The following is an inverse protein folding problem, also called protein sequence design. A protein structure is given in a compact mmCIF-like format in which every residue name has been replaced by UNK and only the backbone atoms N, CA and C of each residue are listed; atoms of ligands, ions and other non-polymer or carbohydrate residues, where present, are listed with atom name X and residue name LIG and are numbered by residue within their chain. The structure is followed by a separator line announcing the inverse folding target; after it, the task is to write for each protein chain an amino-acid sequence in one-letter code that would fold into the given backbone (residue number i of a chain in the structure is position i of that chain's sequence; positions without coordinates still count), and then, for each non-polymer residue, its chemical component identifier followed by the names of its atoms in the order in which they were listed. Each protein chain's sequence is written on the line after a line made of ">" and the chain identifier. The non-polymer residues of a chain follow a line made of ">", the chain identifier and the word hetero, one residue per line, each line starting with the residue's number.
data_IF_031751414581
#
_entry.id   IF_031751414581
#
_cell.length_a   1.000
_cell.length_b   1.000
_cell.length_c   1.000
_cell.angle_alpha   90.00
_cell.angle_beta   90.00
_cell.angle_gamma   90.00
#
_symmetry.space_group_name_H-M   'P 1'
#
loop_
_entity.id
_entity.type
_entity.pdbx_description
1 polymer ?
#
# COMPACT_ATOMS: atom_id res chain seq x y z
N UNK A 1 26.17 -5.44 15.10
CA UNK A 1 24.90 -4.02 14.75
C UNK A 1 23.54 -4.75 14.09
N UNK A 2 22.56 -4.85 14.89
CA UNK A 2 21.54 -5.47 14.41
C UNK A 2 21.12 -4.95 13.24
N UNK A 3 20.84 -6.11 12.29
CA UNK A 3 20.57 -5.11 10.76
C UNK A 3 19.34 -4.45 10.54
N UNK A 4 18.35 -5.30 10.98
CA UNK A 4 17.07 -5.12 11.42
C UNK A 4 16.20 -3.65 12.13
N UNK A 5 17.30 -2.74 12.89
CA UNK A 5 17.41 -1.96 13.86
C UNK A 5 16.83 -0.33 12.28
N UNK A 6 17.85 -0.62 11.78
CA UNK A 6 17.34 0.87 10.48
C UNK A 6 16.04 0.63 9.86
N UNK A 7 15.61 0.01 9.28
CA UNK A 7 14.23 -0.45 8.88
C UNK A 7 13.08 -0.63 9.45
N UNK A 8 12.97 -1.10 11.03
CA UNK A 8 12.62 -1.01 12.15
C UNK A 8 12.25 0.81 12.49
N UNK A 9 13.56 1.43 12.38
CA UNK A 9 13.53 2.93 13.00
C UNK A 9 12.85 3.59 11.87
N UNK A 10 12.94 3.56 10.96
CA UNK A 10 11.56 4.20 9.62
C UNK A 10 10.70 4.19 9.67
N UNK A 11 10.14 2.45 10.03
CA UNK A 11 8.65 2.05 10.30
C UNK A 11 8.04 2.79 11.72
N UNK A 12 9.09 3.05 12.24
CA UNK A 12 8.39 3.63 13.96
C UNK A 12 8.16 5.10 13.93
N UNK A 13 9.46 5.92 12.79
CA UNK A 13 9.69 7.22 12.21
C UNK A 13 8.13 7.44 11.75
N UNK A 14 7.63 6.86 10.76
CA UNK A 14 6.56 7.12 9.71
C UNK A 14 5.32 6.98 10.72
N UNK A 15 5.39 5.91 11.94
CA UNK A 15 3.87 5.86 13.27
C UNK A 15 3.90 7.21 13.74
N UNK A 16 5.22 7.83 14.02
CA UNK A 16 5.31 9.06 14.59
C UNK A 16 5.16 10.33 14.40
N UNK A 17 5.05 10.31 12.57
CA UNK A 17 4.77 11.19 11.47
C UNK A 17 3.68 11.46 11.64
N UNK A 18 3.10 10.36 11.47
CA UNK A 18 1.60 10.16 11.53
C UNK A 18 0.56 11.20 12.27
N UNK A 19 0.54 11.28 13.29
CA UNK A 19 0.18 11.72 14.50
C UNK A 19 0.48 13.33 14.30
N UNK A 20 1.96 13.64 13.90
CA UNK A 20 2.31 15.42 14.14
C UNK A 20 1.11 15.51 12.44
N UNK A 21 1.17 14.86 10.89
CA UNK A 21 0.27 15.35 10.24
C UNK A 21 -0.75 15.74 10.87
N UNK A 22 -1.83 14.47 11.23
CA UNK A 22 -3.03 14.96 11.91
C UNK A 22 -2.80 16.46 12.64
N UNK A 23 -2.00 16.10 13.36
CA UNK A 23 -1.61 17.81 14.20
C UNK A 23 -2.35 18.95 13.60
N UNK A 24 -0.92 18.79 12.21
CA UNK A 24 -1.35 20.03 11.25
C UNK A 24 -2.26 20.06 10.43
N UNK A 25 -2.79 19.19 10.02
CA UNK A 25 -4.14 19.04 9.70
C UNK A 25 -5.36 19.53 10.30
N UNK A 26 -5.32 19.19 11.77
CA UNK A 26 -5.89 20.18 12.47
C UNK A 26 -6.13 21.22 12.81
N UNK A 27 -4.80 21.59 12.37
CA UNK A 27 -4.06 23.26 12.55
C UNK A 27 -4.18 23.90 11.30
N UNK A 28 -4.85 23.24 10.30
CA UNK A 28 -5.26 23.85 9.19
C UNK A 28 -4.46 24.09 8.67
N UNK A 29 -3.03 23.39 8.49
CA UNK A 29 -1.60 23.77 8.12
C UNK A 29 -1.85 22.64 7.00
N UNK A 30 -2.00 23.17 5.76
CA UNK A 30 -1.35 22.49 4.49
C UNK A 30 -0.05 22.04 4.15
N UNK A 31 1.09 23.18 4.33
CA UNK A 31 1.57 22.94 4.25
C UNK A 31 2.84 21.80 5.01
N UNK A 32 2.62 21.92 6.39
CA UNK A 32 3.06 21.02 7.00
C UNK A 32 2.58 19.70 6.99
N UNK A 33 1.37 19.42 6.87
CA UNK A 33 0.48 18.28 6.55
C UNK A 33 1.37 17.69 5.91
N UNK A 34 1.16 17.93 3.89
CA UNK A 34 1.68 17.63 3.35
C UNK A 34 3.05 17.26 3.35
N UNK A 35 4.37 18.10 3.93
CA UNK A 35 5.31 17.61 4.49
C UNK A 35 5.75 16.63 5.18
N UNK A 36 4.87 16.41 6.46
CA UNK A 36 5.20 15.37 6.94
C UNK A 36 3.97 13.70 6.50
N UNK A 37 3.04 14.07 5.63
CA UNK A 37 3.08 12.97 4.28
C UNK A 37 3.89 12.78 3.32
N UNK A 38 4.82 13.01 2.90
CA UNK A 38 5.49 13.38 2.05
C UNK A 38 6.72 12.66 2.52
N UNK A 39 7.24 13.23 3.60
CA UNK A 39 8.34 12.34 4.65
C UNK A 39 7.98 10.83 4.69
N UNK A 40 6.90 11.07 5.32
CA UNK A 40 6.38 9.15 5.79
C UNK A 40 6.47 8.36 4.41
N UNK A 41 5.62 8.63 3.18
CA UNK A 41 5.78 8.00 1.74
C UNK A 41 7.84 7.61 1.52
N UNK A 42 8.33 8.84 1.65
CA UNK A 42 9.79 8.74 1.57
C UNK A 42 10.36 7.61 2.52
N UNK A 43 9.89 7.64 3.67
CA UNK A 43 10.75 6.70 4.69
C UNK A 43 10.20 5.38 4.49
N UNK A 44 9.02 5.19 4.15
CA UNK A 44 8.11 3.84 3.60
C UNK A 44 9.30 3.01 2.58
N UNK A 45 9.72 4.24 1.13
CA UNK A 45 10.47 3.90 0.30
C UNK A 45 12.18 3.55 0.27
N UNK A 46 12.16 4.15 1.12
CA UNK A 46 13.44 3.94 2.03
C UNK A 46 13.68 2.64 2.80
N UNK A 47 12.77 2.64 3.58
CA UNK A 47 12.74 1.04 4.78
C UNK A 47 12.74 -0.01 3.54
N UNK A 48 11.29 -0.29 2.66
CA UNK A 48 11.54 -1.12 2.31
C UNK A 48 12.62 -1.61 0.92
N UNK A 49 13.66 -0.25 0.70
CA UNK A 49 14.72 -0.85 0.22
C UNK A 49 15.91 -1.36 0.52
N UNK A 50 15.72 -0.80 1.72
CA UNK A 50 17.15 -1.28 3.15
C UNK A 50 16.83 -2.64 3.52
N UNK A 51 15.31 -2.75 3.96
CA UNK A 51 15.30 -4.42 4.26
C UNK A 51 15.70 -5.61 3.59
N UNK A 52 15.31 -5.12 2.45
CA UNK A 52 15.59 -5.79 0.97
C UNK A 52 17.25 -5.73 0.69
N UNK A 53 18.15 -4.78 1.02
CA UNK A 53 19.33 -4.58 0.41
C UNK A 53 20.29 -5.16 1.83
N UNK A 54 19.43 -5.31 2.96
CA UNK A 54 20.43 -5.87 4.25
C UNK A 54 19.86 -6.99 4.27
N UNK A 55 18.97 -7.66 3.45
CA UNK A 55 18.83 -9.30 3.95
C UNK A 55 17.97 -9.19 5.29
N UNK A 56 17.52 -7.84 6.05
CA UNK A 56 17.03 -7.40 7.37
C UNK A 56 15.48 -7.82 7.69
N UNK A 57 14.78 -8.28 6.83
CA UNK A 57 13.94 -8.65 6.79
C UNK A 57 13.07 -9.72 8.27
N UNK A 58 12.30 -8.75 9.12
CA UNK A 58 11.79 -9.63 10.42
C UNK A 58 10.33 -9.57 10.16
N UNK A 59 9.99 -11.17 10.54
CA UNK A 59 8.24 -10.37 10.66
C UNK A 59 7.78 -9.97 11.84
N UNK A 60 8.33 -9.40 12.84
CA UNK A 60 8.13 -7.97 13.20
C UNK A 60 8.15 -6.97 12.85
N UNK A 61 9.47 -6.58 11.94
CA UNK A 61 9.59 -5.53 10.87
C UNK A 61 8.01 -5.72 10.06
N UNK A 62 7.61 -6.65 9.42
CA UNK A 62 6.50 -6.50 8.14
C UNK A 62 5.47 -5.92 9.00
N UNK A 63 5.10 -6.85 10.29
CA UNK A 63 3.58 -6.27 11.23
C UNK A 63 3.84 -4.80 11.47
N UNK A 64 5.04 -4.05 11.52
CA UNK A 64 5.06 -2.73 12.23
C UNK A 64 5.60 -1.92 10.93
N UNK A 65 5.69 -2.57 10.00
CA UNK A 65 5.22 -1.80 8.63
C UNK A 65 4.06 -1.91 7.70
N UNK A 66 3.27 -2.66 7.99
CA UNK A 66 2.22 -2.81 7.44
C UNK A 66 1.14 -2.04 8.59
N UNK A 67 1.64 -1.98 10.05
CA UNK A 67 0.50 -0.89 10.55
C UNK A 67 1.02 0.15 10.13
N UNK A 68 2.07 0.69 9.93
CA UNK A 68 2.90 2.11 10.02
C UNK A 68 1.70 2.80 8.19
N UNK A 69 1.74 1.15 7.12
CA UNK A 69 1.15 1.52 6.10
C UNK A 69 0.14 1.97 6.55
N UNK A 70 -1.03 1.47 7.38
CA UNK A 70 -2.50 1.97 7.82
C UNK A 70 -2.31 2.81 8.49
N UNK A 71 -1.57 3.44 9.26
CA UNK A 71 -2.01 4.70 9.91
C UNK A 71 -1.94 5.83 9.18
N UNK A 72 -0.93 5.24 7.91
CA UNK A 72 -0.58 6.90 7.05
C UNK A 72 -1.69 6.92 6.83
N UNK A 73 -2.18 5.82 6.04
CA UNK A 73 -3.13 5.80 4.72
C UNK A 73 -4.74 6.56 5.73
N UNK A 74 -5.04 6.40 6.64
CA UNK A 74 -6.11 6.62 7.45
C UNK A 74 -5.99 8.03 7.50
N UNK A 75 -4.72 8.54 8.15
CA UNK A 75 -4.85 9.99 8.10
C UNK A 75 -4.45 10.75 7.26
N UNK A 76 -3.92 10.25 6.04
CA UNK A 76 -3.90 10.98 4.86
C UNK A 76 -5.17 11.26 4.18
N UNK A 77 -5.93 10.20 4.02
CA UNK A 77 -7.10 10.19 4.21
C UNK A 77 -8.39 11.51 4.28
N UNK A 78 -8.16 11.19 6.65
CA UNK A 78 -8.90 11.88 6.86
C UNK A 78 -7.99 13.62 6.89
N UNK A 79 -6.61 13.96 6.78
CA UNK A 79 -5.99 15.22 6.43
C UNK A 79 -6.56 15.63 5.12
N UNK A 80 -6.79 15.26 4.06
CA UNK A 80 -7.04 15.37 3.26
C UNK A 80 -8.65 15.75 2.88
N UNK A 81 -9.60 15.13 3.92
CA UNK A 81 -11.00 15.80 4.12
C UNK A 81 -11.30 16.97 4.57
N UNK A 82 -9.82 17.27 5.89
CA UNK A 82 -9.90 18.64 6.48
C UNK A 82 -9.62 19.68 5.82
N UNK A 83 -8.30 19.41 4.89
CA UNK A 83 -7.83 20.58 4.44
C UNK A 83 -8.13 20.77 3.41
N UNK A 84 -8.87 20.04 2.23
CA UNK A 84 -9.78 19.67 0.89
C UNK A 84 -10.55 19.53 1.09
N UNK A 85 -11.76 20.00 1.34
CA UNK A 85 -13.23 19.31 1.31
C UNK A 85 -13.88 18.97 0.07
N UNK A 86 -13.52 20.10 -1.09
CA UNK A 86 -13.77 20.12 -2.07
C UNK A 86 -12.89 19.06 -2.94
N UNK A 87 -11.77 18.54 -3.15
CA UNK A 87 -11.27 17.87 -3.32
C UNK A 87 -11.70 16.40 -2.98
N UNK A 88 -11.88 16.05 -1.58
CA UNK A 88 -12.88 14.95 -0.86
C UNK A 88 -13.74 14.98 -1.73
N UNK A 89 -14.86 15.66 -1.61
CA UNK A 89 -16.10 15.41 -2.01
C UNK A 89 -16.32 14.91 -3.55
N UNK A 90 -15.67 15.57 -4.35
CA UNK A 90 -15.41 15.22 -6.03
C UNK A 90 -14.44 14.06 -6.64
N UNK A 91 -13.97 13.71 -5.52
CA UNK A 91 -13.00 12.51 -5.40
C UNK A 91 -13.30 10.60 -5.01
N UNK A 92 -14.20 11.33 -3.80
CA UNK A 92 -15.10 10.25 -3.37
C UNK A 92 -15.34 9.11 -3.86
N UNK A 93 -16.05 8.73 -4.87
CA UNK A 93 -16.12 7.23 -5.57
C UNK A 93 -14.54 6.87 -5.65
N UNK A 94 -13.58 7.65 -6.16
CA UNK A 94 -12.34 7.13 -6.55
C UNK A 94 -12.15 6.33 -4.97
N UNK A 95 -12.09 7.25 -3.86
CA UNK A 95 -11.37 7.11 -3.11
C UNK A 95 -12.45 5.65 -2.24
N UNK A 96 -13.54 5.52 -2.57
CA UNK A 96 -13.88 3.93 -1.87
C UNK A 96 -13.87 3.35 -3.53
N UNK A 97 -13.79 3.21 -4.46
CA UNK A 97 -12.98 2.11 -5.56
C UNK A 97 -11.67 1.50 -4.58
N UNK A 98 -10.56 2.40 -4.12
CA UNK A 98 -9.25 2.29 -3.53
C UNK A 98 -9.58 1.70 -2.22
N UNK A 99 -10.55 2.25 -1.43
CA UNK A 99 -10.75 1.33 -0.18
C UNK A 99 -11.58 0.28 -0.51
N UNK A 100 -12.66 -0.15 -1.46
CA UNK A 100 -13.32 -1.67 -1.78
C UNK A 100 -12.31 -2.63 -2.15
N UNK A 101 -11.54 -2.15 -3.45
CA UNK A 101 -10.51 -3.18 -3.27
C UNK A 101 -9.30 -3.03 -2.95
N UNK A 102 -9.04 -2.41 -2.29
CA UNK A 102 -8.17 -2.67 -0.70
C UNK A 102 -8.66 -4.29 0.19
N UNK A 103 -9.76 -3.79 0.45
CA UNK A 103 -10.54 -4.13 1.60
C UNK A 103 -10.88 -5.92 0.84
N UNK A 104 -11.49 -6.08 -0.28
CA UNK A 104 -11.67 -6.77 -0.92
C UNK A 104 -10.77 -8.27 -1.08
N UNK A 105 -9.38 -7.77 -0.95
CA UNK A 105 -8.09 -8.44 -1.27
C UNK A 105 -7.75 -8.97 0.11
N UNK A 106 -8.26 -8.39 1.45
CA UNK A 106 -7.63 -8.63 2.62
C UNK A 106 -9.28 -9.51 2.89
N UNK A 107 -10.05 -9.17 2.70
CA UNK A 107 -11.29 -10.35 3.22
C UNK A 107 -10.99 -11.50 2.26
N UNK A 108 -10.83 -11.57 0.95
CA UNK A 108 -10.30 -12.65 0.37
C UNK A 108 -9.74 -13.83 1.11
N UNK A 109 -8.16 -12.76 1.48
CA UNK A 109 -7.23 -13.27 1.68
C UNK A 109 -7.72 -14.44 3.38
N UNK A 110 -8.33 -13.57 3.90
CA UNK A 110 -9.04 -14.16 5.31
C UNK A 110 -10.18 -15.42 5.51
N UNK A 111 -11.13 -14.96 4.56
CA UNK A 111 -11.74 -16.05 4.46
C UNK A 111 -11.90 -17.73 3.73
N UNK A 112 -10.39 -17.31 2.48
CA UNK A 112 -10.08 -18.57 1.83
C UNK A 112 -8.66 -19.47 2.46
N UNK A 113 -7.90 -18.27 3.13
CA UNK A 113 -6.72 -18.65 3.61
C UNK A 113 -6.13 -18.89 4.86
N UNK A 114 -7.46 -18.15 5.86
CA UNK A 114 -7.03 -17.60 7.24
C UNK A 114 -5.99 -16.71 7.23
N UNK A 115 -5.68 -15.69 6.46
CA UNK A 115 -4.51 -14.67 6.63
C UNK A 115 -4.50 -13.69 5.40
N UNK A 116 -3.88 -12.24 5.60
CA UNK A 116 -3.77 -11.85 4.21
C UNK A 116 -2.91 -12.37 3.46
N UNK A 117 -3.18 -12.08 1.99
CA UNK A 117 -2.97 -11.62 0.76
C UNK A 117 -1.50 -11.13 0.68
N UNK A 118 -0.42 -11.42 0.30
CA UNK A 118 1.02 -10.57 0.12
C UNK A 118 1.69 -11.34 -0.45
N UNK A 119 1.11 -10.93 -2.18
CA UNK A 119 1.69 -11.42 -3.50
C UNK A 119 2.73 -10.22 -3.89
N UNK A 120 2.65 -9.07 -3.33
CA UNK A 120 4.23 -8.46 -3.73
C UNK A 120 4.26 -7.98 -5.84
N UNK A 121 3.05 -8.26 -6.38
CA UNK A 121 2.93 -8.08 -7.65
C UNK A 121 3.61 -6.49 -8.22
N UNK A 122 4.09 -6.67 -9.22
CA UNK A 122 4.50 -5.81 -10.14
C UNK A 122 3.49 -4.45 -10.65
N UNK A 123 2.16 -5.19 -10.69
CA UNK A 123 1.01 -4.37 -10.63
C UNK A 123 0.95 -3.83 -8.87
N UNK A 124 0.97 -3.83 -8.04
CA UNK A 124 0.82 -3.55 -6.78
C UNK A 124 2.32 -2.52 -6.33
N UNK A 125 3.49 -2.61 -6.89
CA UNK A 125 4.23 -1.88 -6.99
C UNK A 125 4.07 -0.70 -7.20
N UNK A 126 4.04 -0.64 -8.70
CA UNK A 126 3.53 0.28 -9.89
C UNK A 126 2.03 0.98 -9.38
N UNK A 127 1.33 0.16 -8.49
CA UNK A 127 0.25 1.38 -7.90
C UNK A 127 0.69 2.47 -6.53
N UNK A 128 1.70 1.77 -5.86
CA UNK A 128 2.27 2.23 -4.78
C UNK A 128 3.12 4.09 -5.35
N UNK A 129 4.10 3.92 -6.47
CA UNK A 129 4.85 4.73 -7.04
C UNK A 129 3.66 5.55 -7.33
N UNK A 130 2.35 5.05 -8.43
CA UNK A 130 1.70 6.38 -8.98
C UNK A 130 0.85 6.76 -7.78
N UNK A 131 0.47 6.21 -6.74
CA UNK A 131 -0.32 6.57 -5.72
C UNK A 131 0.32 7.71 -5.20
N UNK A 132 1.47 7.76 -4.97
CA UNK A 132 2.55 8.25 -4.19
C UNK A 132 2.65 9.95 -4.92
N UNK A 133 3.03 9.51 -6.63
CA UNK A 133 3.14 10.84 -7.15
C UNK A 133 2.04 11.45 -7.44
N UNK A 134 0.76 10.72 -7.42
CA UNK A 134 -0.73 11.51 -7.78
C UNK A 134 -1.42 12.17 -6.73
N UNK A 135 -0.44 12.26 -5.65
CA UNK A 135 -1.02 13.06 -4.80
C UNK A 135 -0.86 14.88 -4.54
N UNK A 136 0.65 14.74 -5.59
CA UNK A 136 1.37 16.12 -6.20
C UNK A 136 0.23 16.91 -6.99
N UNK A 137 0.00 16.15 -8.41
CA UNK A 137 -1.18 17.00 -9.09
C UNK A 137 -2.61 17.49 -8.55
N UNK A 138 -2.73 16.26 -7.79
CA UNK A 138 -4.32 16.62 -6.96
C UNK A 138 -4.07 17.43 -6.22
N UNK A 139 -3.44 17.54 -4.74
CA UNK A 139 -3.55 18.48 -3.66
C UNK A 139 -3.12 19.81 -4.26
N UNK A 140 -2.65 20.08 -5.17
CA UNK A 140 -1.44 21.52 -6.05
C UNK A 140 -3.28 21.72 -7.15
N UNK A 141 -4.29 21.11 -7.20
CA UNK A 141 -5.18 20.94 -8.08
C UNK A 141 -4.81 20.64 -10.03
N UNK A 142 -3.49 20.68 -9.99
CA UNK A 142 -3.37 21.08 -11.46
C UNK A 142 -4.17 19.70 -12.73
N UNK A 143 -4.02 18.42 -11.92
CA UNK A 143 -4.94 17.60 -12.65
C UNK A 143 -5.38 16.28 -11.73
N UNK A 144 -6.41 15.82 -12.05
CA UNK A 144 -7.02 14.72 -11.01
C UNK A 144 -6.39 13.33 -11.90
N UNK A 145 -6.42 13.03 -12.87
CA UNK A 145 -6.37 12.12 -13.86
C UNK A 145 -5.41 11.22 -13.31
N UNK A 146 -3.78 12.11 -12.53
CA UNK A 146 -2.83 10.84 -12.23
C UNK A 146 -3.65 10.29 -11.11
N UNK A 147 -4.52 10.43 -10.69
CA UNK A 147 -5.18 9.69 -9.56
C UNK A 147 -6.05 8.77 -9.83
N UNK A 148 -6.98 9.24 -11.04
CA UNK A 148 -7.72 8.31 -11.10
C UNK A 148 -6.89 7.07 -11.89
N UNK A 149 -5.81 7.08 -12.65
CA UNK A 149 -4.71 5.96 -13.56
C UNK A 149 -4.26 5.26 -11.74
N UNK A 150 -3.86 5.80 -11.20
CA UNK A 150 -3.13 5.70 -9.83
C UNK A 150 -4.48 4.54 -9.44
N UNK A 151 -5.71 4.90 -9.33
CA UNK A 151 -6.38 4.07 -8.56
C UNK A 151 -6.90 2.95 -9.39
N UNK A 152 -6.91 3.29 -10.73
CA UNK A 152 -7.20 1.97 -11.40
C UNK A 152 -6.39 1.04 -11.79
N UNK A 153 -5.01 1.27 -11.37
CA UNK A 153 -3.85 0.33 -11.44
C UNK A 153 -4.19 -0.44 -10.22
N UNK A 154 -5.00 0.06 -8.85
CA UNK A 154 -4.71 -0.70 -7.62
C UNK A 154 -5.79 -1.73 -7.62
N UNK A 155 -7.14 -1.40 -8.42
CA UNK A 155 -8.14 -2.18 -8.72
C UNK A 155 -7.52 -3.67 -9.14
N UNK A 156 -6.76 -3.19 -10.34
CA UNK A 156 -6.07 -4.22 -11.04
C UNK A 156 -5.30 -5.16 -10.60
N UNK A 157 -4.05 -4.44 -9.93
CA UNK A 157 -3.55 -5.25 -8.80
C UNK A 157 -4.49 -6.11 -7.67
N UNK A 158 -5.49 -5.82 -7.31
CA UNK A 158 -6.48 -6.39 -6.62
C UNK A 158 -7.20 -7.72 -7.05
N UNK A 159 -7.34 -7.41 -8.16
CA UNK A 159 -8.06 -8.45 -9.32
C UNK A 159 -6.90 -9.74 -9.70
N UNK A 160 -5.62 -8.98 -9.70
CA UNK A 160 -4.60 -10.31 -9.95
C UNK A 160 -3.88 -10.51 -8.88
N UNK A 161 -4.38 -10.30 -8.22
CA UNK A 161 -3.78 -10.63 -6.18
C UNK A 161 -5.04 -12.14 -6.01
N UNK A 162 -6.05 -12.03 -6.17
CA UNK A 162 -7.65 -12.64 -6.36
C UNK A 162 -7.19 -13.65 -6.92
N UNK A 163 -6.67 -13.59 -8.51
CA UNK A 163 -6.60 -14.54 -9.54
C UNK A 163 -5.49 -15.08 -9.33
N UNK A 164 -4.06 -14.69 -8.79
CA UNK A 164 -3.14 -15.56 -8.42
C UNK A 164 -3.46 -16.41 -7.02
N UNK A 165 -4.70 -16.16 -6.24
CA UNK A 165 -4.70 -16.79 -5.12
C UNK A 165 -5.86 -17.88 -5.24
N UNK A 166 -6.41 -17.60 -6.52
CA UNK A 166 -7.49 -18.76 -6.90
C UNK A 166 -7.07 -19.87 -7.72
N UNK A 167 -5.77 -19.49 -8.16
CA UNK A 167 -4.92 -20.10 -9.04
C UNK A 167 -4.05 -21.14 -8.40
N UNK A 168 -3.35 -20.79 -7.36
CA UNK A 168 -2.50 -21.17 -5.96
C UNK A 168 -3.11 -21.43 -4.59
N UNK A 169 -3.71 -22.78 -4.15
CA UNK A 169 -3.80 -22.48 -3.38
C UNK A 169 -2.90 -22.31 -1.58
N UNK A 170 -2.31 -22.81 -2.27
CA UNK A 170 -0.79 -23.01 -1.25
C UNK A 170 -0.21 -21.64 -1.52
N UNK A 171 0.35 -21.17 -0.33
CA UNK A 171 1.18 -19.18 -0.54
C UNK A 171 2.24 -19.68 -0.51
N UNK A 172 3.12 -19.53 -1.65
CA UNK A 172 4.37 -19.37 -1.78
C UNK A 172 4.91 -18.19 -2.13
N UNK A 173 5.50 -17.71 -1.35
CA UNK A 173 6.07 -15.93 -1.80
C UNK A 173 5.47 -15.46 -2.49
N UNK A 174 6.38 -14.68 -2.86
CA UNK A 174 6.14 -13.39 -3.91
C UNK A 174 6.09 -13.89 -5.03
N UNK A 175 4.78 -13.59 -5.66
CA UNK A 175 4.81 -13.94 -7.29
C UNK A 175 4.56 -12.38 -7.83
N UNK A 176 5.51 -12.91 -9.13
CA UNK A 176 5.95 -11.10 -9.57
C UNK A 176 4.38 -10.68 -10.74
N UNK A 177 3.98 -11.52 -11.20
CA UNK A 177 2.71 -11.75 -11.95
C UNK A 177 1.34 -13.09 -12.10
N UNK A 178 0.66 -12.81 -12.49
CA UNK A 178 -0.29 -14.12 -12.52
C UNK A 178 -0.03 -15.15 -13.58
N UNK A 179 1.12 -14.88 -14.55
CA UNK A 179 1.66 -15.58 -15.80
C UNK A 179 2.35 -16.53 -14.85
N UNK A 180 3.16 -16.56 -14.27
CA UNK A 180 3.94 -17.14 -13.03
C UNK A 180 3.39 -17.65 -12.43
N UNK A 181 2.39 -17.37 -12.11
CA UNK A 181 1.16 -18.71 -11.11
C UNK A 181 0.94 -19.46 -12.17
N UNK A 182 0.12 -19.42 -13.14
CA UNK A 182 -0.23 -20.24 -14.14
C UNK A 182 0.83 -21.19 -14.49
N UNK A 183 2.30 -20.85 -14.77
CA UNK A 183 3.11 -21.61 -15.05
C UNK A 183 3.82 -22.64 -13.83
N UNK A 184 3.27 -21.89 -12.78
CA UNK A 184 3.70 -22.92 -11.79
C UNK A 184 2.75 -24.27 -11.42
N UNK A 185 1.23 -23.57 -12.05
CA UNK A 185 0.61 -24.57 -11.77
C UNK A 185 0.68 -25.57 -12.85
N UNK A 186 0.68 -25.22 -14.15
CA UNK A 186 1.17 -26.00 -14.82
C UNK A 186 2.06 -27.35 -14.74
N UNK A 187 3.22 -27.04 -14.11
CA UNK A 187 4.06 -27.70 -13.63
C UNK A 187 4.20 -28.43 -12.59
N UNK A 188 3.03 -28.38 -11.69
CA UNK A 188 2.67 -29.37 -10.55
C UNK A 188 2.05 -30.75 -10.81
N UNK A 189 2.78 -31.89 -10.83
CA UNK A 189 1.90 -33.16 -10.73
C UNK A 189 0.24 -33.22 -10.70
N UNK A 190 -0.42 -33.90 -11.50
CA UNK A 190 -2.18 -34.37 -11.00
C UNK A 190 -1.88 -34.63 -9.51
N UNK A 191 -2.77 -34.03 -8.50
CA UNK A 191 -3.17 -34.50 -7.04
C UNK A 191 -3.53 -36.19 -7.51
N UNK A 192 -2.61 -37.16 -7.37
CA UNK A 192 -3.55 -38.26 -6.60
C UNK A 192 -4.94 -37.87 -5.66
N UNK A 193 -5.95 -38.25 -6.24
CA UNK A 193 -7.13 -38.28 -5.06
C UNK A 193 -7.07 -39.55 -4.13
#
# INVERSE_FOLDING_TARGET
>A
MNRSLLPNALSALRILLAPAALMAAVAGSRPWFTGCLAAGLLTDAVDGYLARRLKAESDFGRKLDSAADYVTMLIGIAGIALLWPDIMRRELPWVFAALGAFFAVIAYGFLRLGRALCYHTWASKAFAVACALSLVPLLAEWATWPFHVAIALQVLAGIEEIAIALLIPQHRGEMPTLWHAWHLRQSQPPREN
#
